data_IF_245879583861
#
_entry.id   IF_245879583861
#
_cell.length_a   1.000
_cell.length_b   1.000
_cell.length_c   1.000
_cell.angle_alpha   90.00
_cell.angle_beta   90.00
_cell.angle_gamma   90.00
#
_symmetry.space_group_name_H-M   'P 1'
#
loop_
_entity.id
_entity.type
_entity.pdbx_description
1 polymer ?
#
# COMPACT_ATOMS: atom_id res chain seq x y z
N UNK A 1 -3.46 -10.71 -0.15
CA UNK A 1 -4.48 -9.55 -1.08
C UNK A 1 -5.17 -8.86 -0.32
N UNK A 2 -6.89 -8.84 -0.23
CA UNK A 2 -7.76 -8.21 -0.54
C UNK A 2 -7.46 -6.79 0.77
N UNK A 3 -6.97 -7.40 1.88
CA UNK A 3 -6.92 -6.71 3.12
C UNK A 3 -5.76 -5.48 2.55
N UNK A 4 -4.95 -5.97 2.16
CA UNK A 4 -3.99 -5.22 1.92
C UNK A 4 -3.84 -3.99 0.54
N UNK A 5 -5.01 -4.94 -0.31
CA UNK A 5 -5.34 -3.55 -1.49
C UNK A 5 -6.81 -2.62 -1.31
N UNK A 6 -7.40 -3.63 -0.23
CA UNK A 6 -8.06 -1.76 0.21
C UNK A 6 -7.62 -0.69 1.14
N UNK A 7 -6.40 -1.11 2.20
CA UNK A 7 -6.17 -0.50 2.44
C UNK A 7 -5.54 0.46 2.27
N UNK A 8 -4.31 0.15 1.24
CA UNK A 8 -3.25 0.72 0.35
C UNK A 8 -3.88 2.05 -0.90
N UNK A 9 -5.09 1.22 -1.76
CA UNK A 9 -5.91 1.82 -2.21
C UNK A 9 -6.39 3.26 -1.89
N UNK A 10 -6.48 3.95 -0.85
CA UNK A 10 -6.96 4.85 0.16
C UNK A 10 -5.97 5.77 -0.08
N UNK A 11 -4.64 5.39 -0.30
CA UNK A 11 -3.24 6.80 -0.37
C UNK A 11 -3.73 7.16 -1.80
N UNK A 12 -4.18 8.12 -1.79
CA UNK A 12 -4.28 8.71 -3.12
C UNK A 12 -4.12 10.34 -3.17
N UNK A 13 -3.45 10.93 -4.06
CA UNK A 13 -3.88 12.19 -5.15
C UNK A 13 -5.40 12.58 -5.01
N UNK A 14 -6.31 13.15 -4.30
CA UNK A 14 -7.13 13.45 -4.93
C UNK A 14 -7.69 14.61 -5.93
N UNK A 15 -8.51 14.53 -6.78
CA UNK A 15 -8.57 15.52 -8.01
C UNK A 15 -8.97 17.22 -7.53
N UNK A 16 -9.04 18.00 -8.43
CA UNK A 16 -9.16 19.15 -8.09
C UNK A 16 -10.34 19.63 -7.67
N UNK A 17 -11.62 18.82 -8.28
CA UNK A 17 -13.12 18.98 -7.90
C UNK A 17 -13.08 18.88 -6.55
N UNK A 18 -12.37 17.51 -5.66
CA UNK A 18 -12.23 17.22 -4.46
C UNK A 18 -11.36 18.30 -3.28
N UNK A 19 -10.90 19.18 -3.66
CA UNK A 19 -9.60 19.76 -2.53
C UNK A 19 -8.28 19.31 -3.11
N UNK A 20 -7.69 18.67 -4.01
CA UNK A 20 -6.61 18.35 -4.18
C UNK A 20 -6.27 17.87 -3.15
N UNK A 21 -6.45 16.89 -1.97
CA UNK A 21 -5.88 16.77 -0.82
C UNK A 21 -5.22 15.63 -1.14
N UNK A 22 -4.17 15.04 -0.24
CA UNK A 22 -3.66 13.79 -0.85
C UNK A 22 -2.62 13.03 0.67
N UNK A 23 -2.89 11.72 0.43
CA UNK A 23 -2.77 10.70 1.39
C UNK A 23 -1.52 9.69 1.00
N UNK A 24 -0.32 10.22 1.86
CA UNK A 24 0.86 8.98 1.37
C UNK A 24 0.83 7.77 2.26
N UNK A 25 0.88 6.57 1.97
CA UNK A 25 1.39 5.43 2.52
C UNK A 25 2.74 5.27 2.35
N UNK A 26 3.66 4.32 3.19
CA UNK A 26 4.53 4.09 2.98
C UNK A 26 4.39 2.52 4.03
N UNK A 27 4.53 1.68 3.20
CA UNK A 27 4.12 0.19 3.98
C UNK A 27 5.50 -0.14 4.23
N UNK A 28 5.74 -0.77 5.53
CA UNK A 28 6.83 -1.66 6.09
C UNK A 28 6.48 -2.84 6.26
N UNK A 29 7.25 -4.05 5.62
CA UNK A 29 7.06 -5.36 5.23
C UNK A 29 8.25 -6.19 5.90
N UNK A 30 8.07 -6.78 7.26
CA UNK A 30 9.55 -7.90 7.43
C UNK A 30 9.73 -9.14 6.61
N UNK A 31 10.59 -9.78 5.78
CA UNK A 31 11.19 -10.41 4.95
C UNK A 31 11.91 -11.03 6.41
N UNK A 32 11.01 -12.96 6.11
CA UNK A 32 12.22 -13.49 6.71
C UNK A 32 13.39 -13.89 6.00
N UNK A 33 14.70 -14.12 6.36
CA UNK A 33 15.71 -14.85 5.95
C UNK A 33 16.11 -13.50 4.46
N UNK A 34 15.81 -12.44 4.54
CA UNK A 34 15.60 -11.66 3.42
C UNK A 34 14.29 -12.24 1.59
N UNK A 35 13.76 -13.35 1.85
CA UNK A 35 12.85 -13.85 1.09
C UNK A 35 11.68 -13.19 0.53
N UNK A 36 11.77 -12.58 -0.55
CA UNK A 36 10.81 -11.52 -0.96
C UNK A 36 10.10 -12.53 -1.74
N UNK A 37 9.96 -13.71 -2.05
CA UNK A 37 8.68 -14.56 -2.94
C UNK A 37 7.91 -15.06 -1.65
N UNK A 38 8.08 -14.72 -0.24
CA UNK A 38 6.97 -15.41 0.35
C UNK A 38 5.75 -14.73 0.15
N UNK A 39 4.56 -15.06 0.65
CA UNK A 39 3.26 -15.04 0.43
C UNK A 39 2.78 -14.00 1.04
N UNK A 40 3.23 -13.14 1.73
CA UNK A 40 3.15 -11.99 2.47
C UNK A 40 3.76 -10.57 1.36
N UNK A 41 5.40 -10.72 1.26
CA UNK A 41 5.58 -9.10 0.65
C UNK A 41 5.23 -9.65 -1.44
N UNK A 42 4.78 -11.10 -1.39
CA UNK A 42 4.87 -10.97 -3.07
C UNK A 42 3.40 -10.00 -3.05
N UNK A 43 2.60 -10.10 -2.05
CA UNK A 43 0.92 -9.44 -2.21
C UNK A 43 0.93 -8.08 -1.60
N UNK A 44 1.72 -7.08 -1.21
CA UNK A 44 2.04 -5.49 -1.06
C UNK A 44 2.69 -5.23 -2.04
#
# INVERSE_FOLDING_TARGET
FYLHSRLLERAAKMNDELGAGSLTALPVIETQAGDVSAYIPTNV
#
